data_IF_071374870059
#
_entry.id   IF_071374870059
#
_cell.length_a   1.000
_cell.length_b   1.000
_cell.length_c   1.000
_cell.angle_alpha   90.00
_cell.angle_beta   90.00
_cell.angle_gamma   90.00
#
_symmetry.space_group_name_H-M   'P 1'
#
loop_
_entity.id
_entity.type
_entity.pdbx_description
1 polymer ?
#
# COMPACT_ATOMS: atom_id res chain seq x y z
N UNK A 1 -15.48 0.63 -20.11
CA UNK A 1 -16.50 1.28 -19.20
C UNK A 1 -16.25 2.61 -18.15
N UNK A 2 -17.15 3.00 -17.79
CA UNK A 2 -17.42 4.47 -17.33
C UNK A 2 -17.99 4.09 -16.04
N UNK A 3 -17.55 4.58 -15.04
CA UNK A 3 -17.89 4.80 -13.62
C UNK A 3 -17.67 6.54 -12.99
N UNK A 4 -18.82 6.96 -12.80
CA UNK A 4 -18.95 8.37 -11.79
C UNK A 4 -18.55 9.37 -13.09
N UNK A 5 -18.94 8.83 -14.59
CA UNK A 5 -18.74 9.59 -15.60
C UNK A 5 -17.60 9.54 -16.42
N UNK A 6 -16.31 9.26 -15.68
CA UNK A 6 -14.93 8.82 -15.70
C UNK A 6 -15.10 7.52 -17.35
N UNK A 7 -13.77 7.66 -17.48
CA UNK A 7 -13.93 6.26 -18.71
C UNK A 7 -12.76 5.63 -18.24
N UNK A 8 -12.42 4.61 -18.25
CA UNK A 8 -10.98 3.75 -17.99
C UNK A 8 -11.35 2.47 -18.98
N UNK A 9 -10.14 1.63 -18.86
CA UNK A 9 -10.09 0.23 -19.57
C UNK A 9 -10.88 -0.70 -18.56
N UNK A 10 -11.27 -1.71 -19.03
CA UNK A 10 -11.48 -2.96 -18.48
C UNK A 10 -10.95 -4.12 -19.13
N UNK A 11 -10.23 -5.07 -18.68
CA UNK A 11 -10.10 -6.56 -19.41
C UNK A 11 -10.29 -7.60 -19.10
N UNK A 12 -10.95 -8.68 -19.60
CA UNK A 12 -11.13 -10.04 -19.98
C UNK A 12 -10.87 -11.06 -20.44
N UNK A 13 -10.60 -12.21 -19.84
CA UNK A 13 -9.90 -12.69 -20.43
C UNK A 13 -10.90 -13.98 -20.99
N UNK A 14 -11.58 -14.34 -21.64
CA UNK A 14 -11.73 -15.43 -22.69
C UNK A 14 -10.81 -16.47 -23.29
N UNK A 15 -10.86 -17.92 -22.70
CA UNK A 15 -10.51 -19.20 -23.31
C UNK A 15 -11.46 -19.60 -24.94
N UNK A 16 -10.50 -20.17 -25.43
CA UNK A 16 -11.00 -20.58 -26.88
C UNK A 16 -12.48 -21.54 -26.90
N UNK A 17 -12.58 -22.00 -25.47
CA UNK A 17 -13.47 -22.87 -25.12
C UNK A 17 -14.98 -22.20 -24.64
N UNK A 18 -14.35 -20.87 -24.57
CA UNK A 18 -16.02 -20.52 -24.06
C UNK A 18 -16.04 -20.16 -22.56
N UNK A 19 -15.09 -20.50 -21.55
CA UNK A 19 -15.28 -20.63 -20.24
C UNK A 19 -14.29 -19.92 -20.23
N UNK A 20 -14.43 -19.20 -18.65
CA UNK A 20 -14.16 -17.75 -18.25
C UNK A 20 -12.97 -17.92 -17.08
N UNK A 21 -12.17 -18.25 -17.24
CA UNK A 21 -11.20 -19.15 -16.09
C UNK A 21 -10.60 -17.55 -14.71
N UNK A 22 -11.72 -17.75 -14.29
CA UNK A 22 -12.02 -16.51 -13.11
C UNK A 22 -11.40 -16.75 -11.39
N UNK A 23 -10.18 -18.01 -11.68
CA UNK A 23 -9.90 -18.59 -10.21
C UNK A 23 -11.06 -18.93 -9.61
N UNK A 24 -10.72 -18.93 -8.19
CA UNK A 24 -11.47 -19.19 -7.25
C UNK A 24 -11.85 -18.08 -6.11
N UNK A 25 -12.26 -16.73 -7.19
CA UNK A 25 -12.82 -15.48 -6.74
C UNK A 25 -14.36 -15.68 -5.93
N UNK A 26 -14.14 -16.22 -4.45
CA UNK A 26 -15.36 -16.43 -4.10
C UNK A 26 -16.70 -15.22 -4.14
N UNK A 27 -17.13 -14.95 -4.94
CA UNK A 27 -18.25 -13.96 -4.70
C UNK A 27 -19.02 -15.22 -4.48
N UNK A 28 -19.97 -15.87 -3.03
CA UNK A 28 -20.22 -16.04 -2.20
C UNK A 28 -21.73 -15.17 -1.89
N UNK A 29 -22.13 -14.43 -2.86
CA UNK A 29 -23.40 -13.71 -2.94
C UNK A 29 -24.54 -14.40 -3.88
N UNK A 30 -24.67 -15.16 -4.43
CA UNK A 30 -25.44 -15.94 -5.04
C UNK A 30 -26.06 -16.47 -4.02
N UNK A 31 -27.31 -15.98 -3.47
CA UNK A 31 -28.55 -16.57 -2.45
C UNK A 31 -29.32 -17.26 -4.09
N UNK A 32 -29.15 -18.82 -4.22
CA UNK A 32 -29.97 -19.47 -4.97
C UNK A 32 -31.34 -19.37 -4.56
N UNK A 33 -32.51 -18.25 -4.74
CA UNK A 33 -33.68 -18.52 -4.86
C UNK A 33 -33.98 -19.46 -5.62
N UNK A 34 -34.27 -20.72 -5.37
CA UNK A 34 -35.19 -21.20 -5.87
C UNK A 34 -36.44 -21.34 -5.70
N UNK A 35 -37.19 -20.43 -6.51
CA UNK A 35 -38.80 -20.61 -6.90
C UNK A 35 -38.93 -22.07 -7.59
N UNK A 36 -39.26 -22.78 -6.66
CA UNK A 36 -40.30 -24.24 -6.58
C UNK A 36 -41.17 -23.29 -6.66
N UNK A 37 -42.51 -22.99 -8.38
CA UNK A 37 -43.43 -23.53 -7.59
C UNK A 37 -44.46 -24.60 -7.59
N UNK A 38 -44.82 -25.30 -6.78
CA UNK A 38 -45.75 -26.43 -6.62
C UNK A 38 -46.99 -25.35 -6.04
N UNK A 39 -48.01 -25.16 -7.24
CA UNK A 39 -49.25 -24.78 -6.59
C UNK A 39 -49.82 -26.53 -6.38
N UNK A 40 -50.70 -26.48 -4.59
CA UNK A 40 -51.37 -26.86 -4.24
C UNK A 40 -51.71 -26.39 -3.17
N UNK A 41 -53.25 -25.60 -4.03
CA UNK A 41 -54.48 -25.52 -3.26
C UNK A 41 -55.13 -26.67 -2.55
N UNK A 42 -54.74 -26.17 -1.08
CA UNK A 42 -55.92 -26.53 0.06
C UNK A 42 -56.31 -25.76 1.09
N UNK A 43 -57.62 -25.17 0.86
CA UNK A 43 -58.72 -24.33 1.47
C UNK A 43 -59.11 -24.95 3.03
N UNK A 44 -57.95 -25.02 3.55
CA UNK A 44 -58.74 -24.60 5.43
C UNK A 44 -58.99 -23.48 5.92
N UNK A 45 -60.54 -22.91 6.04
CA UNK A 45 -60.86 -21.82 7.21
C UNK A 45 -60.57 -22.60 8.58
N UNK A 46 -59.97 -21.86 9.36
CA UNK A 46 -60.66 -21.81 11.16
C UNK A 46 -60.01 -20.33 11.68
N UNK A 47 -60.88 -19.42 11.51
CA UNK A 47 -61.20 -18.34 12.28
C UNK A 47 -61.16 -18.78 14.22
N UNK A 48 -60.16 -18.25 14.85
CA UNK A 48 -60.51 -18.20 16.20
C UNK A 48 -59.43 -16.73 16.70
N UNK A 49 -60.73 -16.01 17.25
CA UNK A 49 -59.85 -15.05 17.82
C UNK A 49 -59.76 -15.09 19.45
N UNK A 50 -59.22 -14.86 19.95
CA UNK A 50 -59.03 -14.77 21.67
C UNK A 50 -58.14 -13.86 21.76
N UNK A 51 -58.15 -12.60 22.73
CA UNK A 51 -57.95 -11.85 22.90
C UNK A 51 -57.81 -11.75 24.71
N UNK A 52 -56.72 -12.01 25.08
CA UNK A 52 -56.63 -11.96 26.71
C UNK A 52 -54.87 -11.22 27.01
N UNK A 53 -55.21 -10.07 28.24
CA UNK A 53 -53.97 -9.27 28.54
C UNK A 53 -54.05 -9.99 29.57
N UNK A 54 -52.54 -10.38 30.17
CA UNK A 54 -52.65 -10.33 31.50
C UNK A 54 -50.63 -10.34 31.57
N UNK A 55 -50.77 -9.11 32.44
CA UNK A 55 -49.13 -8.97 33.35
C UNK A 55 -49.56 -9.69 34.57
N UNK A 56 -48.43 -10.19 35.00
CA UNK A 56 -47.92 -11.10 36.52
C UNK A 56 -46.22 -11.49 36.21
N UNK A 57 -45.78 -10.53 37.10
CA UNK A 57 -44.02 -11.20 37.54
C UNK A 57 -44.42 -12.42 38.53
N UNK A 58 -43.61 -13.18 38.42
CA UNK A 58 -43.25 -14.18 39.61
C UNK A 58 -41.81 -14.80 38.78
N UNK A 59 -40.96 -14.17 39.69
CA UNK A 59 -39.20 -15.66 39.31
C UNK A 59 -39.97 -16.70 40.36
N UNK A 60 -39.50 -18.08 39.91
CA UNK A 60 -39.21 -19.09 40.82
C UNK A 60 -38.19 -20.03 39.66
N UNK A 61 -36.37 -19.92 40.30
CA UNK A 61 -36.37 -21.10 39.94
C UNK A 61 -36.68 -22.42 40.37
N UNK A 62 -36.71 -23.91 39.30
CA UNK A 62 -36.22 -25.08 39.66
C UNK A 62 -35.85 -25.78 38.68
N UNK A 63 -34.63 -26.36 38.81
CA UNK A 63 -34.18 -27.92 37.86
C UNK A 63 -35.04 -28.74 38.29
N UNK A 64 -35.59 -29.58 36.93
CA UNK A 64 -35.46 -30.52 36.79
C UNK A 64 -34.98 -31.16 35.52
N UNK A 65 -34.57 -32.27 35.50
CA UNK A 65 -33.48 -33.11 34.69
C UNK A 65 -34.63 -34.35 34.28
N UNK A 66 -34.64 -34.36 32.79
CA UNK A 66 -35.37 -35.68 32.73
C UNK A 66 -35.21 -36.27 31.04
N UNK A 67 -34.03 -37.54 31.40
CA UNK A 67 -33.22 -37.84 30.40
C UNK A 67 -34.70 -38.67 29.99
N UNK A 68 -35.20 -38.40 28.43
CA UNK A 68 -35.58 -39.66 27.44
C UNK A 68 -34.85 -39.95 26.18
N UNK A 69 -34.67 -41.48 26.63
CA UNK A 69 -34.69 -41.71 25.41
C UNK A 69 -35.17 -42.29 24.45
N UNK A 70 -35.59 -42.57 23.78
CA UNK A 70 -36.10 -42.87 22.06
C UNK A 70 -35.68 -43.31 21.34
N UNK A 71 -35.22 -44.56 21.21
CA UNK A 71 -34.25 -45.31 20.12
C UNK A 71 -35.26 -45.83 19.24
N UNK A 72 -36.06 -44.99 17.39
CA UNK A 72 -36.41 -45.65 16.68
C UNK A 72 -35.70 -46.00 15.62
N UNK A 73 -35.10 -47.29 15.30
CA UNK A 73 -34.42 -47.86 14.24
C UNK A 73 -35.83 -47.80 12.93
N UNK A 74 -35.51 -47.16 12.03
CA UNK A 74 -36.32 -47.58 10.82
C UNK A 74 -34.98 -47.67 9.54
N UNK A 75 -35.15 -48.88 8.96
CA UNK A 75 -34.13 -49.61 7.82
C UNK A 75 -34.72 -49.21 6.78
N UNK A 76 -34.58 -47.85 6.57
CA UNK A 76 -34.93 -48.39 4.90
C UNK A 76 -34.07 -48.07 3.48
N UNK A 77 -33.47 -49.47 3.62
CA UNK A 77 -32.27 -49.01 2.65
C UNK A 77 -33.53 -49.15 1.03
N UNK A 78 -33.21 -47.78 0.13
CA UNK A 78 -33.00 -47.52 -1.09
C UNK A 78 -31.94 -47.67 -1.85
N UNK A 79 -31.12 -48.02 -1.90
CA UNK A 79 -30.32 -48.30 -3.35
C UNK A 79 -30.82 -47.42 -4.51
N UNK A 80 -30.70 -46.23 -4.80
CA UNK A 80 -30.76 -45.87 -5.97
C UNK A 80 -29.27 -45.28 -5.81
N UNK A 81 -28.99 -45.87 -7.11
CA UNK A 81 -27.75 -45.64 -7.90
C UNK A 81 -28.09 -44.35 -8.70
N UNK A 82 -27.70 -42.76 -8.34
CA UNK A 82 -27.72 -42.18 -9.41
C UNK A 82 -25.77 -41.84 -9.09
N UNK A 83 -25.19 -41.97 -10.00
CA UNK A 83 -23.89 -41.87 -10.89
C UNK A 83 -24.13 -40.45 -11.54
N UNK A 84 -24.42 -39.11 -10.52
CA UNK A 84 -23.86 -37.78 -11.16
C UNK A 84 -22.85 -37.72 -11.27
N UNK A 85 -21.95 -38.10 -12.04
CA UNK A 85 -21.09 -37.30 -12.12
C UNK A 85 -21.22 -35.81 -12.22
N UNK A 86 -21.09 -34.99 -11.08
CA UNK A 86 -20.77 -34.01 -11.07
C UNK A 86 -19.39 -33.53 -11.01
N UNK A 87 -18.60 -33.62 -12.39
CA UNK A 87 -17.56 -32.88 -12.55
C UNK A 87 -17.56 -31.68 -11.77
N UNK A 88 -16.75 -31.64 -10.77
CA UNK A 88 -16.37 -30.56 -10.39
C UNK A 88 -15.04 -29.95 -11.23
N UNK A 89 -15.70 -28.98 -12.22
CA UNK A 89 -13.95 -28.52 -12.80
C UNK A 89 -13.84 -27.22 -11.37
N UNK A 90 -12.70 -28.41 -10.71
CA UNK A 90 -11.42 -27.69 -9.95
C UNK A 90 -10.54 -26.96 -11.04
N UNK A 91 -10.77 -25.65 -11.04
CA UNK A 91 -10.26 -24.83 -12.33
C UNK A 91 -8.42 -25.41 -11.72
N UNK A 92 -7.95 -25.57 -12.79
CA UNK A 92 -6.35 -25.92 -12.49
C UNK A 92 -5.81 -24.72 -11.67
N UNK A 93 -5.49 -25.47 -10.53
CA UNK A 93 -4.24 -24.85 -9.35
C UNK A 93 -3.14 -25.39 -9.77
N UNK A 94 -2.41 -24.77 -10.54
CA UNK A 94 -0.78 -24.40 -10.96
C UNK A 94 0.03 -24.18 -9.73
N UNK A 95 1.18 -25.23 -9.72
CA UNK A 95 2.28 -24.56 -8.95
C UNK A 95 2.75 -23.97 -10.03
N UNK A 96 4.06 -23.33 -8.49
CA UNK A 96 5.15 -21.87 -9.19
C UNK A 96 5.78 -22.67 -10.37
N UNK A 97 6.05 -24.20 -10.78
CA UNK A 97 7.18 -24.45 -11.59
C UNK A 97 6.05 -24.59 -13.07
N UNK A 98 5.47 -24.76 -12.91
CA UNK A 98 4.17 -24.38 -14.05
C UNK A 98 3.79 -23.49 -14.68
N UNK A 99 4.00 -22.40 -13.78
CA UNK A 99 3.97 -21.38 -14.16
C UNK A 99 5.45 -20.47 -14.83
N UNK A 100 6.16 -20.85 -14.29
CA UNK A 100 7.89 -20.75 -15.09
C UNK A 100 8.00 -21.90 -16.10
N UNK A 101 7.33 -22.57 -16.30
CA UNK A 101 7.26 -23.22 -17.81
C UNK A 101 6.85 -23.00 -18.40
N UNK A 102 5.50 -22.07 -18.45
CA UNK A 102 4.69 -21.52 -19.51
C UNK A 102 5.56 -19.94 -19.76
N UNK A 103 5.84 -19.58 -18.97
CA UNK A 103 6.80 -18.09 -19.05
C UNK A 103 8.04 -18.31 -20.03
N UNK A 104 8.77 -19.37 -19.53
CA UNK A 104 9.52 -20.06 -20.16
C UNK A 104 9.75 -20.25 -21.92
N UNK A 105 8.59 -20.82 -22.43
CA UNK A 105 8.28 -21.64 -23.60
C UNK A 105 7.75 -20.23 -24.57
N UNK A 106 6.94 -18.94 -23.48
CA UNK A 106 6.48 -17.87 -24.25
C UNK A 106 7.02 -17.59 -25.66
N UNK A 107 6.55 -16.92 -25.91
CA UNK A 107 7.19 -15.73 -27.21
C UNK A 107 7.38 -14.52 -26.38
N UNK A 108 7.58 -13.98 -25.67
CA UNK A 108 7.08 -12.45 -25.02
C UNK A 108 8.86 -12.32 -24.67
N UNK A 109 8.97 -11.16 -24.19
CA UNK A 109 10.34 -10.62 -24.42
C UNK A 109 10.96 -11.33 -22.87
N UNK A 110 12.79 -11.27 -23.15
CA UNK A 110 13.15 -11.96 -21.58
C UNK A 110 12.99 -10.95 -20.66
N UNK A 111 12.60 -9.62 -21.00
CA UNK A 111 12.54 -8.66 -20.09
C UNK A 111 10.96 -9.12 -19.01
N UNK A 112 10.41 -9.43 -20.03
CA UNK A 112 8.87 -9.78 -19.73
C UNK A 112 8.87 -10.90 -18.53
N UNK A 113 9.57 -12.10 -19.26
CA UNK A 113 9.55 -13.45 -18.57
C UNK A 113 10.46 -13.23 -17.21
N UNK A 114 11.59 -12.81 -17.26
CA UNK A 114 12.20 -12.46 -15.85
C UNK A 114 11.27 -11.46 -14.60
N UNK A 115 10.32 -10.56 -15.37
CA UNK A 115 9.64 -9.93 -14.03
C UNK A 115 8.09 -10.71 -14.08
N UNK A 116 7.96 -11.15 -14.86
CA UNK A 116 6.80 -11.95 -14.38
C UNK A 116 7.31 -12.95 -13.29
N UNK A 117 7.84 -14.23 -13.63
CA UNK A 117 8.59 -15.19 -13.04
C UNK A 117 8.87 -14.50 -11.40
N UNK A 118 9.71 -13.35 -11.23
CA UNK A 118 9.83 -12.50 -9.84
C UNK A 118 8.44 -11.90 -9.13
N UNK A 119 7.60 -11.52 -10.00
CA UNK A 119 6.25 -11.58 -9.26
C UNK A 119 5.66 -12.60 -8.55
N UNK A 120 5.41 -13.90 -9.28
CA UNK A 120 5.03 -14.79 -8.79
C UNK A 120 6.17 -15.63 -7.98
N UNK A 121 7.28 -15.75 -8.12
CA UNK A 121 8.03 -16.11 -7.22
C UNK A 121 7.82 -15.64 -6.03
N UNK A 122 7.86 -13.74 -5.35
CA UNK A 122 7.25 -13.04 -4.92
C UNK A 122 6.05 -13.27 -3.78
N UNK A 123 4.97 -13.70 -4.97
CA UNK A 123 4.22 -14.27 -4.09
C UNK A 123 3.70 -15.46 -3.86
N UNK A 124 4.51 -16.26 -4.31
CA UNK A 124 5.09 -17.90 -3.56
C UNK A 124 5.85 -18.21 -2.38
N UNK A 125 6.65 -16.72 -2.23
CA UNK A 125 7.46 -16.98 -1.00
C UNK A 125 6.35 -16.68 0.18
N UNK A 126 5.39 -15.23 -0.03
CA UNK A 126 4.67 -14.57 0.93
C UNK A 126 3.66 -15.60 1.08
N UNK A 127 2.77 -16.63 0.21
CA UNK A 127 1.79 -17.87 0.72
C UNK A 127 2.58 -18.78 1.47
N UNK A 128 4.08 -19.18 1.33
CA UNK A 128 4.89 -19.84 2.24
C UNK A 128 5.15 -19.62 3.50
N UNK A 129 5.33 -18.54 3.33
CA UNK A 129 5.36 -17.56 4.81
C UNK A 129 3.76 -17.58 5.62
N UNK A 130 3.16 -17.72 5.10
CA UNK A 130 1.76 -17.17 5.57
C UNK A 130 1.03 -18.63 5.91
N UNK A 131 1.28 -19.76 5.10
CA UNK A 131 0.84 -20.77 5.40
C UNK A 131 1.59 -22.09 6.09
N UNK A 132 3.08 -21.91 6.22
CA UNK A 132 4.27 -22.33 6.95
C UNK A 132 4.30 -24.12 5.70
N UNK A 133 4.47 -23.55 4.37
CA UNK A 133 4.46 -25.01 3.58
C UNK A 133 5.71 -24.58 2.68
N UNK A 134 6.88 -25.47 2.45
CA UNK A 134 7.54 -25.35 1.45
C UNK A 134 7.44 -24.76 0.21
N UNK A 135 8.04 -23.70 -0.18
CA UNK A 135 7.48 -22.97 -1.59
C UNK A 135 7.18 -24.01 -2.84
N UNK A 136 7.96 -25.22 -3.33
CA UNK A 136 7.63 -26.04 -3.78
C UNK A 136 6.42 -26.87 -3.78
N UNK A 137 5.81 -26.67 -2.55
CA UNK A 137 4.32 -27.18 -1.88
C UNK A 137 3.03 -26.22 -2.24
N UNK A 138 3.60 -24.60 -2.44
CA UNK A 138 2.53 -23.81 -2.66
C UNK A 138 1.54 -23.82 -4.07
N UNK A 139 0.18 -24.00 -4.04
CA UNK A 139 -0.35 -24.08 -5.28
C UNK A 139 -1.29 -22.71 -4.97
N UNK A 140 -1.07 -22.31 -6.08
CA UNK A 140 -2.10 -20.98 -6.40
C UNK A 140 -3.50 -21.28 -6.61
N UNK A 141 -4.07 -20.70 -5.41
CA UNK A 141 -5.58 -20.98 -5.54
C UNK A 141 -6.44 -19.62 -6.28
N UNK A 142 -5.80 -18.26 -6.09
CA UNK A 142 -6.45 -17.59 -6.42
C UNK A 142 -5.87 -16.44 -7.45
N UNK A 143 -4.21 -16.74 -7.34
CA UNK A 143 -3.24 -16.21 -8.68
C UNK A 143 -2.72 -17.16 -9.99
N UNK A 144 -2.75 -18.31 -9.38
CA UNK A 144 -2.92 -19.75 -10.57
C UNK A 144 -3.82 -19.53 -11.87
N UNK A 145 -4.36 -19.13 -11.84
CA UNK A 145 -5.17 -19.00 -12.83
C UNK A 145 -4.83 -18.47 -13.96
N UNK A 146 -5.42 -18.14 -15.06
CA UNK A 146 -4.68 -17.91 -16.68
C UNK A 146 -5.05 -16.37 -16.40
N UNK A 147 -6.15 -15.98 -16.19
CA UNK A 147 -6.24 -14.53 -15.89
C UNK A 147 -5.24 -14.07 -15.17
N UNK A 148 -4.92 -14.32 -14.07
CA UNK A 148 -3.48 -13.46 -13.06
C UNK A 148 -2.32 -13.43 -14.23
N UNK A 149 -2.28 -14.72 -14.88
CA UNK A 149 -0.93 -15.15 -15.84
C UNK A 149 -0.81 -13.61 -16.98
N UNK A 150 -1.72 -14.24 -17.21
CA UNK A 150 -2.33 -12.64 -18.86
C UNK A 150 -2.14 -11.44 -18.07
N UNK A 151 -2.85 -10.97 -16.92
CA UNK A 151 -2.65 -9.97 -16.26
C UNK A 151 -1.37 -9.22 -15.97
N UNK A 152 -0.43 -9.80 -15.04
CA UNK A 152 0.97 -9.80 -14.80
C UNK A 152 1.91 -9.57 -16.00
N UNK A 153 1.37 -10.81 -17.26
CA UNK A 153 2.35 -10.55 -18.52
C UNK A 153 2.43 -9.25 -18.93
N UNK A 154 0.69 -8.98 -19.00
CA UNK A 154 0.11 -7.73 -20.18
C UNK A 154 1.05 -6.76 -19.74
N UNK A 155 0.95 -6.61 -18.40
CA UNK A 155 1.68 -5.56 -17.12
C UNK A 155 3.15 -5.01 -17.86
N UNK A 156 3.51 -5.70 -17.46
CA UNK A 156 5.71 -5.98 -18.40
C UNK A 156 5.44 -5.79 -19.98
N UNK A 157 4.35 -6.45 -20.51
CA UNK A 157 4.62 -5.78 -21.73
C UNK A 157 3.86 -4.33 -21.92
N UNK A 158 3.41 -3.69 -21.48
CA UNK A 158 3.39 -2.56 -21.69
C UNK A 158 3.72 -1.65 -20.87
N UNK A 159 5.01 -2.16 -20.04
CA UNK A 159 5.55 -1.15 -19.07
C UNK A 159 6.64 -1.05 -20.17
N UNK A 160 7.32 -2.37 -20.37
CA UNK A 160 8.47 -2.44 -21.65
C UNK A 160 7.94 -1.29 -22.90
N UNK A 161 7.27 -1.68 -23.75
CA UNK A 161 6.37 -0.89 -24.60
C UNK A 161 6.30 0.93 -24.55
N UNK A 162 5.76 1.05 -23.14
CA UNK A 162 5.74 2.54 -22.78
C UNK A 162 6.92 3.22 -22.50
N UNK A 163 8.56 2.27 -22.61
CA UNK A 163 9.62 2.75 -22.09
C UNK A 163 9.99 3.84 -20.52
N UNK A 164 9.09 2.61 -19.29
CA UNK A 164 8.83 3.70 -18.56
C UNK A 164 10.51 3.58 -17.93
N UNK A 165 11.10 4.14 -17.49
CA UNK A 165 12.47 3.81 -16.85
C UNK A 165 12.17 4.44 -15.23
N UNK A 166 11.27 4.93 -14.91
CA UNK A 166 11.43 5.09 -13.55
C UNK A 166 9.93 5.68 -12.69
N UNK A 167 9.14 5.31 -11.71
CA UNK A 167 7.87 4.76 -11.13
C UNK A 167 7.76 6.13 -10.44
N UNK A 168 7.03 6.53 -10.05
CA UNK A 168 6.61 7.37 -8.60
C UNK A 168 5.12 6.93 -8.21
N UNK A 169 4.89 6.98 -6.66
CA UNK A 169 3.69 6.81 -6.35
C UNK A 169 3.47 7.15 -5.18
N UNK A 170 1.95 8.14 -4.85
CA UNK A 170 1.29 7.98 -3.58
C UNK A 170 1.04 6.83 -2.59
N UNK A 171 1.47 7.02 -1.75
CA UNK A 171 0.89 5.82 -1.23
C UNK A 171 -0.58 4.91 -1.03
N UNK A 172 -0.53 4.12 -1.44
CA UNK A 172 -1.59 3.22 -1.47
C UNK A 172 -2.28 3.25 -0.37
N UNK A 173 -3.55 3.32 -1.22
CA UNK A 173 -5.18 3.10 -0.07
C UNK A 173 -5.34 1.87 -0.03
N UNK A 174 -5.73 1.25 1.30
CA UNK A 174 -5.92 0.36 1.45
C UNK A 174 -7.68 -0.05 2.37
N UNK A 175 -8.37 -1.25 2.14
CA UNK A 175 -9.65 -0.67 3.75
C UNK A 175 -9.04 -1.44 5.22
N UNK A 176 -10.23 -1.93 5.75
CA UNK A 176 -10.46 -2.11 6.40
C UNK A 176 -11.26 -2.98 6.70
N UNK A 177 -11.52 -3.56 7.96
CA UNK A 177 -12.38 -5.28 8.29
C UNK A 177 -11.74 -6.35 8.12
N UNK A 178 -12.86 -7.11 6.86
CA UNK A 178 -12.59 -8.72 6.50
C UNK A 178 -13.21 -9.05 5.34
N UNK A 179 -12.53 -10.12 5.15
CA UNK A 179 -13.17 -10.75 3.41
C UNK A 179 -13.10 -12.03 3.83
N UNK A 180 -14.18 -12.59 2.58
CA UNK A 180 -13.91 -14.01 2.67
C UNK A 180 -13.51 -13.88 1.55
N UNK A 181 -12.34 -14.95 1.58
CA UNK A 181 -11.85 -15.91 0.46
C UNK A 181 -11.69 -17.45 0.47
N UNK A 182 -10.98 -18.13 -0.39
CA UNK A 182 -11.41 -19.41 -0.17
C UNK A 182 -10.23 -19.80 0.99
N UNK A 183 -9.65 -19.34 1.86
CA UNK A 183 -9.11 -19.93 2.99
C UNK A 183 -10.35 -19.24 4.08
N UNK A 184 -11.13 -18.69 3.69
CA UNK A 184 -12.25 -18.34 4.88
C UNK A 184 -12.24 -16.70 5.38
N UNK A 185 -12.61 -16.76 6.56
CA UNK A 185 -12.62 -15.06 6.46
C UNK A 185 -11.29 -14.44 7.21
N UNK A 186 -10.62 -13.48 6.44
CA UNK A 186 -9.63 -13.25 6.29
C UNK A 186 -9.68 -11.81 6.62
N UNK A 187 -8.37 -10.95 7.42
CA UNK A 187 -8.76 -9.50 7.88
C UNK A 187 -8.00 -9.14 6.35
N UNK A 188 -8.17 -7.22 6.97
CA UNK A 188 -7.87 -6.74 5.16
C UNK A 188 -7.00 -5.36 6.33
N UNK A 189 -5.51 -5.38 5.57
CA UNK A 189 -5.31 -6.11 4.81
C UNK A 189 -4.80 -7.61 4.83
N UNK A 190 -4.99 -8.30 3.91
CA UNK A 190 -4.59 -9.99 4.16
C UNK A 190 -3.36 -10.42 4.70
N UNK A 191 -3.13 -11.35 4.79
CA UNK A 191 -1.74 -11.44 5.44
C UNK A 191 -0.50 -11.90 3.98
N UNK A 192 -1.10 -11.76 3.33
CA UNK A 192 0.01 -12.25 1.84
C UNK A 192 0.32 -10.91 1.46
N UNK A 193 -0.73 -10.05 1.24
CA UNK A 193 -0.21 -8.48 1.21
C UNK A 193 0.44 -7.95 2.59
N UNK A 194 0.45 -8.13 3.44
CA UNK A 194 1.41 -7.87 4.83
C UNK A 194 2.62 -8.68 4.22
N UNK A 195 3.12 -9.75 3.87
CA UNK A 195 4.33 -10.73 4.13
C UNK A 195 5.04 -9.76 2.49
N UNK A 196 4.34 -9.75 1.39
CA UNK A 196 4.84 -8.84 0.03
C UNK A 196 4.99 -7.39 0.77
N UNK A 197 4.97 -6.68 1.50
CA UNK A 197 4.92 -5.58 2.36
C UNK A 197 6.40 -5.28 2.55
N UNK A 198 6.19 -7.16 3.46
CA UNK A 198 7.67 -6.93 4.35
C UNK A 198 9.09 -6.50 3.75
N UNK A 199 9.28 -5.68 4.40
CA UNK A 199 10.96 -5.28 4.16
C UNK A 199 11.09 -4.40 3.28
N UNK A 200 9.75 -3.69 2.36
CA UNK A 200 9.85 -2.79 1.54
C UNK A 200 9.83 -1.32 1.92
N UNK A 201 9.99 -0.31 1.24
CA UNK A 201 9.20 1.42 1.52
C UNK A 201 8.56 1.55 0.99
N UNK A 202 7.19 0.08 0.94
CA UNK A 202 5.65 0.59 0.04
C UNK A 202 5.28 1.21 1.52
N UNK A 203 4.63 2.34 1.18
CA UNK A 203 3.36 3.24 1.73
C UNK A 203 1.74 3.23 2.05
N UNK A 204 1.49 2.72 2.77
CA UNK A 204 -0.04 2.56 2.88
C UNK A 204 -0.73 3.21 3.70
N UNK A 205 -1.74 4.14 3.22
CA UNK A 205 -3.21 4.46 4.11
C UNK A 205 -4.28 3.52 4.42
N UNK A 206 -4.35 3.22 5.47
CA UNK A 206 -5.74 2.66 5.88
C UNK A 206 -6.73 3.66 5.72
N UNK A 207 -7.97 3.42 5.11
CA UNK A 207 -9.17 3.69 5.11
C UNK A 207 -10.32 3.29 5.74
N UNK A 208 -10.58 3.63 6.89
CA UNK A 208 -11.41 2.71 7.67
C UNK A 208 -12.81 2.77 7.07
N UNK A 209 -13.84 4.07 6.54
CA UNK A 209 -14.68 3.66 5.93
C UNK A 209 -15.03 3.21 4.40
N UNK A 210 -13.83 1.77 4.12
CA UNK A 210 -14.21 1.26 2.95
C UNK A 210 -14.18 -0.40 3.71
N UNK A 211 -14.62 -1.18 3.68
CA UNK A 211 -14.84 -2.78 4.03
C UNK A 211 -14.45 -3.43 3.42
N UNK A 212 -13.94 -3.28 2.60
CA UNK A 212 -12.95 -4.34 1.86
C UNK A 212 -11.70 -4.46 1.62
N UNK A 213 -11.12 -5.14 0.87
CA UNK A 213 -9.60 -5.18 0.24
C UNK A 213 -9.53 -4.46 -1.13
N UNK A 214 -8.85 -2.94 -1.30
CA UNK A 214 -8.34 -2.66 -2.27
C UNK A 214 -6.88 -2.99 -2.75
N UNK A 215 -6.22 -3.62 -1.99
CA UNK A 215 -4.74 -4.15 -2.80
C UNK A 215 -4.66 -5.33 -2.44
N UNK A 216 -4.63 -6.26 -3.47
CA UNK A 216 -4.53 -7.55 -3.80
C UNK A 216 -2.85 -7.88 -3.63
N UNK A 217 -2.79 -9.25 -3.23
CA UNK A 217 -1.36 -10.02 -3.29
C UNK A 217 -0.57 -9.72 -4.69
N UNK A 218 -1.20 -9.77 -5.44
CA UNK A 218 -0.80 -9.25 -7.42
C UNK A 218 -0.32 -7.82 -7.34
N UNK A 219 -2.08 -7.03 -6.93
CA UNK A 219 -1.10 -5.93 -6.93
C UNK A 219 0.17 -4.67 -6.53
N UNK A 220 0.38 -5.82 -5.11
CA UNK A 220 1.62 -5.20 -4.64
C UNK A 220 3.04 -5.66 -4.70
N UNK A 221 2.71 -7.19 -5.30
CA UNK A 221 3.69 -7.65 -6.14
C UNK A 221 4.44 -7.05 -7.34
N UNK A 222 3.49 -6.77 -8.46
CA UNK A 222 3.76 -5.45 -9.44
C UNK A 222 4.56 -4.68 -9.04
N UNK A 223 3.61 -4.15 -7.90
CA UNK A 223 4.23 -2.91 -7.42
C UNK A 223 5.65 -2.49 -7.11
N UNK A 224 6.25 -4.08 -6.44
CA UNK A 224 7.30 -4.40 -5.47
C UNK A 224 8.48 -4.43 -6.60
N UNK A 225 7.97 -5.24 -7.97
CA UNK A 225 8.64 -5.09 -8.59
C UNK A 225 8.94 -4.62 -9.49
N UNK A 226 8.62 -3.07 -9.72
CA UNK A 226 8.91 -1.63 -9.99
C UNK A 226 9.44 -1.15 -9.37
N UNK A 227 9.77 -1.16 -8.20
CA UNK A 227 10.59 -0.24 -7.37
C UNK A 227 10.36 1.19 -7.60
N UNK A 228 8.61 1.71 -7.00
CA UNK A 228 8.39 3.41 -7.13
C UNK A 228 9.11 3.82 -6.06
N UNK A 229 9.38 4.97 -6.61
CA UNK A 229 9.98 6.03 -5.49
C UNK A 229 8.43 6.78 -4.97
N UNK A 230 8.45 7.00 -3.48
CA UNK A 230 7.31 7.56 -2.78
C UNK A 230 7.64 9.00 -2.98
N UNK A 231 8.47 9.62 -3.31
CA UNK A 231 9.18 11.05 -3.32
C UNK A 231 8.81 11.63 -4.83
N UNK A 232 7.22 12.23 -4.69
CA UNK A 232 7.05 12.91 -6.28
C UNK A 232 7.87 14.01 -6.43
N UNK A 233 8.66 14.21 -7.45
CA UNK A 233 9.21 15.16 -8.02
C UNK A 233 8.47 16.98 -8.18
N UNK A 234 8.87 18.01 -7.83
CA UNK A 234 7.53 18.32 -8.33
C UNK A 234 7.35 19.39 -9.88
N UNK A 235 8.90 18.76 -10.36
CA UNK A 235 8.68 19.33 -12.09
C UNK A 235 8.60 18.14 -13.03
N UNK A 236 7.50 17.59 -12.52
CA UNK A 236 6.66 16.58 -13.75
C UNK A 236 5.57 17.15 -14.27
N UNK A 237 5.87 17.35 -15.82
CA UNK A 237 4.45 17.59 -16.39
C UNK A 237 3.66 16.06 -17.24
N UNK A 238 2.61 16.20 -16.69
CA UNK A 238 1.91 15.13 -16.77
C UNK A 238 1.07 15.31 -18.75
N UNK A 239 1.84 14.03 -19.27
CA UNK A 239 1.45 13.77 -20.93
C UNK A 239 -0.13 13.31 -21.08
N UNK A 240 -0.09 12.41 -20.25
CA UNK A 240 -1.39 11.20 -20.61
C UNK A 240 -1.88 10.35 -19.34
N UNK A 241 -2.73 10.44 -18.52
CA UNK A 241 -3.85 9.84 -17.80
C UNK A 241 -4.69 8.96 -18.27
N UNK A 242 -4.52 7.46 -17.45
CA UNK A 242 -5.49 6.45 -17.80
C UNK A 242 -6.01 6.09 -16.43
N UNK A 243 -7.40 5.29 -16.69
CA UNK A 243 -7.81 4.74 -15.45
C UNK A 243 -8.04 3.13 -15.52
N UNK A 244 -7.72 2.27 -14.87
CA UNK A 244 -8.05 0.80 -14.68
C UNK A 244 -8.66 1.05 -13.56
N UNK A 245 -9.66 0.42 -13.60
CA UNK A 245 -11.26 -0.25 -12.68
C UNK A 245 -11.39 -1.61 -11.91
N UNK A 246 -11.39 -1.46 -10.63
CA UNK A 246 -11.55 -2.32 -9.80
C UNK A 246 -13.59 -2.80 -10.14
N UNK A 247 -13.52 -4.27 -10.15
CA UNK A 247 -14.82 -5.09 -10.40
C UNK A 247 -15.73 -4.73 -9.19
N UNK A 248 -14.99 -4.75 -7.81
CA UNK A 248 -15.86 -4.42 -6.28
C UNK A 248 -16.25 -2.97 -6.41
N UNK A 249 -17.35 -3.13 -5.93
CA UNK A 249 -18.18 -1.30 -5.35
C UNK A 249 -17.66 -1.24 -3.94
N UNK A 250 -17.23 -0.17 -3.73
CA UNK A 250 -16.77 0.00 -2.46
C UNK A 250 -17.32 1.45 -1.76
N UNK A 251 -18.61 1.64 -2.54
CA UNK A 251 -19.21 2.94 -2.32
C UNK A 251 -18.45 4.12 -2.59
N UNK A 252 -17.35 4.03 -2.89
CA UNK A 252 -16.56 5.17 -3.21
C UNK A 252 -15.99 4.84 -4.38
N UNK A 253 -15.48 5.95 -5.41
CA UNK A 253 -14.85 5.41 -6.71
C UNK A 253 -13.42 5.11 -6.50
N UNK A 254 -13.46 3.41 -7.32
CA UNK A 254 -12.59 2.38 -6.96
C UNK A 254 -11.99 2.78 -8.39
N UNK A 255 -10.83 3.20 -8.27
CA UNK A 255 -9.97 3.32 -9.84
C UNK A 255 -8.24 3.13 -9.29
N UNK A 256 -7.66 2.66 -10.01
CA UNK A 256 -6.28 2.92 -10.51
C UNK A 256 -5.65 3.67 -11.21
N UNK A 257 -5.23 5.21 -11.22
CA UNK A 257 -4.88 6.24 -11.96
C UNK A 257 -3.25 5.96 -12.27
N UNK A 258 -2.93 5.73 -13.51
CA UNK A 258 -1.86 5.96 -14.27
C UNK A 258 -1.59 7.06 -15.04
N UNK A 259 -0.43 8.02 -14.76
CA UNK A 259 -0.02 9.12 -15.75
C UNK A 259 1.42 9.09 -16.22
N UNK A 260 1.42 9.38 -17.43
CA UNK A 260 2.43 9.25 -18.13
C UNK A 260 3.00 10.35 -17.66
N UNK A 261 4.32 10.94 -17.17
CA UNK A 261 4.88 12.00 -17.04
C UNK A 261 6.44 12.42 -17.66
N UNK A 262 6.61 13.65 -17.70
CA UNK A 262 8.57 14.34 -18.07
C UNK A 262 8.62 14.75 -17.33
N UNK A 263 10.11 14.70 -17.07
CA UNK A 263 10.67 16.39 -16.39
C UNK A 263 9.98 17.39 -17.20
N UNK A 264 9.49 18.67 -16.69
CA UNK A 264 8.93 20.04 -16.85
C UNK A 264 10.54 20.45 -17.65
N UNK A 265 10.74 20.67 -19.28
CA UNK A 265 11.55 21.17 -19.68
C UNK A 265 11.54 22.81 -19.64
N UNK A 266 10.96 23.34 -18.49
CA UNK A 266 10.83 24.85 -18.34
C UNK A 266 12.53 25.25 -18.20
N UNK A 267 12.80 25.52 -19.41
CA UNK A 267 14.10 26.59 -19.44
C UNK A 267 13.86 27.50 -18.14
N UNK A 268 13.73 27.69 -17.05
CA UNK A 268 14.74 28.72 -16.45
C UNK A 268 16.06 28.89 -16.83
N UNK A 269 16.68 29.48 -17.73
CA UNK A 269 18.17 29.76 -18.32
C UNK A 269 19.29 29.04 -17.03
N UNK A 270 19.69 27.88 -16.79
CA UNK A 270 20.34 27.26 -16.05
C UNK A 270 21.43 28.42 -15.26
N UNK A 271 20.93 29.28 -14.79
CA UNK A 271 21.51 29.56 -13.55
C UNK A 271 21.94 28.74 -12.82
N UNK A 272 23.30 28.07 -12.80
CA UNK A 272 24.12 27.02 -12.01
C UNK A 272 23.81 27.13 -10.46
N UNK A 273 22.16 26.72 -10.14
CA UNK A 273 21.97 26.71 -8.74
C UNK A 273 22.12 25.21 -8.50
N UNK A 274 22.58 25.35 -7.23
CA UNK A 274 22.63 24.16 -6.32
C UNK A 274 21.64 24.11 -5.15
N UNK A 275 20.63 23.18 -5.31
CA UNK A 275 19.70 23.40 -4.08
C UNK A 275 20.56 22.33 -3.18
N UNK A 276 20.66 22.81 -2.04
CA UNK A 276 21.35 22.49 -0.66
C UNK A 276 20.55 22.26 0.14
N UNK A 277 20.14 21.35 1.06
CA UNK A 277 19.68 21.26 2.26
C UNK A 277 20.51 21.21 3.67
N UNK A 278 20.40 22.09 4.64
CA UNK A 278 21.83 22.20 5.49
C UNK A 278 20.70 22.14 6.65
N UNK A 279 21.34 22.15 7.82
CA UNK A 279 20.72 22.79 9.37
C UNK A 279 20.85 24.17 9.09
N UNK A 280 19.91 25.07 9.98
CA UNK A 280 19.85 26.06 10.89
C UNK A 280 19.71 25.59 12.26
N UNK A 281 20.67 26.23 13.09
CA UNK A 281 20.51 26.00 14.59
C UNK A 281 20.70 27.44 14.95
N UNK A 282 19.60 27.10 16.18
CA UNK A 282 19.27 28.53 16.60
C UNK A 282 19.56 28.57 18.23
N UNK A 283 20.13 29.57 18.77
CA UNK A 283 20.29 29.62 20.09
C UNK A 283 20.57 31.05 21.31
N UNK A 284 20.01 31.19 21.81
CA UNK A 284 19.96 32.87 22.92
C UNK A 284 21.11 32.62 24.00
N UNK A 285 22.30 33.08 24.07
CA UNK A 285 22.88 33.25 25.36
C UNK A 285 22.80 34.58 25.91
N UNK A 286 22.84 34.47 27.32
CA UNK A 286 22.81 35.86 28.01
C UNK A 286 23.80 36.15 28.96
N UNK A 287 24.82 34.87 29.25
CA UNK A 287 26.13 34.98 30.24
C UNK A 287 27.52 35.20 29.62
N UNK A 288 27.67 35.20 28.13
CA UNK A 288 29.31 35.29 27.18
C UNK A 288 29.52 36.85 27.51
N UNK A 289 30.78 36.89 27.57
CA UNK A 289 31.30 37.44 27.10
C UNK A 289 31.36 38.75 25.47
N UNK A 290 31.35 40.10 25.15
CA UNK A 290 31.50 40.04 23.63
C UNK A 290 32.95 39.21 23.28
N UNK A 291 33.79 39.11 23.74
CA UNK A 291 35.04 38.34 23.60
C UNK A 291 34.96 37.14 22.96
N UNK A 292 34.48 36.17 23.80
CA UNK A 292 34.26 35.00 23.93
C UNK A 292 33.18 34.78 23.00
N UNK A 293 32.42 35.41 22.50
CA UNK A 293 31.38 35.67 21.77
C UNK A 293 32.31 35.60 20.16
N UNK A 294 32.90 36.64 20.02
CA UNK A 294 33.83 36.81 18.94
C UNK A 294 34.43 35.59 18.30
N UNK A 295 35.40 35.29 19.62
CA UNK A 295 36.01 33.74 19.28
C UNK A 295 35.15 32.47 18.92
N UNK A 296 33.93 32.28 19.56
CA UNK A 296 33.18 31.47 19.25
C UNK A 296 32.69 31.84 17.26
N UNK A 297 32.36 32.82 16.86
CA UNK A 297 32.32 33.38 15.75
C UNK A 297 33.61 32.31 14.85
N UNK A 298 34.97 32.43 15.27
CA UNK A 298 35.81 32.47 14.11
C UNK A 298 35.94 31.26 14.30
N UNK A 299 36.26 30.56 15.29
CA UNK A 299 35.60 29.32 15.48
C UNK A 299 34.94 28.41 15.15
N UNK A 300 33.37 28.29 14.56
CA UNK A 300 32.76 27.88 14.22
C UNK A 300 32.94 28.23 12.91
N UNK A 301 33.38 28.98 12.29
CA UNK A 301 33.59 29.06 10.68
C UNK A 301 35.14 28.31 10.48
N UNK A 302 35.88 28.22 11.00
CA UNK A 302 36.91 27.29 10.92
C UNK A 302 37.11 25.69 11.38
N UNK A 303 35.26 25.42 12.02
CA UNK A 303 35.03 23.75 11.97
C UNK A 303 34.04 23.54 10.94
N UNK A 304 33.89 24.86 9.66
CA UNK A 304 33.47 24.85 8.97
C UNK A 304 31.82 24.99 8.59
N UNK A 305 31.43 25.98 9.62
CA UNK A 305 30.07 26.52 9.37
C UNK A 305 29.64 27.00 8.16
N UNK A 306 28.84 27.14 7.90
CA UNK A 306 28.23 28.02 6.59
C UNK A 306 28.20 29.52 6.48
N UNK A 307 27.69 29.77 7.93
CA UNK A 307 27.06 30.79 7.72
C UNK A 307 27.01 30.82 9.23
N UNK A 308 27.54 31.87 10.31
CA UNK A 308 27.24 32.36 11.53
C UNK A 308 26.61 33.48 11.48
N UNK A 309 25.53 34.46 12.40
CA UNK A 309 24.88 35.46 12.20
C UNK A 309 24.60 35.80 13.65
N UNK A 310 24.67 37.01 14.23
CA UNK A 310 24.60 37.21 16.01
C UNK A 310 23.44 38.64 15.62
N UNK A 311 22.52 38.47 16.35
CA UNK A 311 21.39 39.43 16.81
C UNK A 311 21.54 39.96 18.26
N UNK A 312 21.69 40.96 19.08
CA UNK A 312 21.60 41.44 19.73
C UNK A 312 19.85 41.12 20.47
N UNK A 313 19.56 40.60 21.18
CA UNK A 313 17.66 40.84 21.44
C UNK A 313 18.04 40.60 23.43
N UNK A 314 16.81 40.88 23.29
CA UNK A 314 15.99 41.18 25.35
C UNK A 314 15.41 39.45 25.43
N UNK A 315 16.60 38.87 26.19
CA UNK A 315 15.58 37.31 26.60
C UNK A 315 15.18 37.80 27.80
N UNK A 316 14.21 35.98 28.56
CA UNK A 316 13.57 36.19 29.65
C UNK A 316 14.19 37.11 30.61
N UNK A 317 13.36 37.63 31.47
CA UNK A 317 13.78 38.78 32.66
C UNK A 317 14.32 39.65 32.65
N UNK A 318 13.89 40.64 30.71
CA UNK A 318 14.54 41.42 30.05
C UNK A 318 16.56 41.63 30.25
N UNK A 319 16.91 40.60 29.66
CA UNK A 319 18.28 40.49 30.15
C UNK A 319 18.73 40.26 28.56
N UNK A 320 19.94 41.34 28.38
CA UNK A 320 20.45 41.65 27.05
C UNK A 320 21.11 40.19 26.95
N UNK A 321 20.66 40.04 25.68
CA UNK A 321 21.61 38.78 24.91
C UNK A 321 21.87 38.86 23.39
N UNK A 322 22.31 37.50 23.18
CA UNK A 322 22.83 37.69 21.79
C UNK A 322 22.02 36.38 21.03
N UNK A 323 21.22 36.27 20.18
CA UNK A 323 20.52 35.13 19.45
C UNK A 323 21.43 34.63 18.63
N UNK A 324 22.29 33.78 18.67
CA UNK A 324 22.85 32.91 17.41
C UNK A 324 22.48 31.97 16.72
N UNK A 325 22.42 32.78 15.04
CA UNK A 325 22.20 31.68 13.93
C UNK A 325 23.36 30.82 13.03
N UNK A 326 22.84 29.61 13.62
CA UNK A 326 24.16 28.84 12.56
C UNK A 326 23.80 28.09 11.53
N UNK A 327 24.17 28.05 10.60
CA UNK A 327 24.12 26.97 9.11
C UNK A 327 25.05 26.02 9.06
N UNK A 328 24.89 24.49 9.02
CA UNK A 328 25.87 23.58 9.18
C UNK A 328 25.25 22.85 7.70
N UNK A 329 26.19 21.58 7.29
CA UNK A 329 25.92 20.74 6.48
C UNK A 329 24.54 19.52 6.92
N UNK A 330 24.41 18.78 6.64
CA UNK A 330 23.80 17.67 7.11
C UNK A 330 24.08 16.76 7.81
N UNK A 331 25.48 16.95 7.38
CA UNK A 331 26.39 15.77 8.14
C UNK A 331 27.11 16.09 9.21
N UNK A 332 27.03 17.38 9.77
CA UNK A 332 27.71 17.92 10.61
C UNK A 332 26.99 18.11 11.67
N UNK A 333 25.78 18.10 12.10
CA UNK A 333 24.72 17.90 12.93
C UNK A 333 25.35 17.50 14.53
N UNK A 334 25.33 16.72 14.39
CA UNK A 334 26.63 16.19 15.73
C UNK A 334 27.54 17.05 16.17
N UNK A 335 28.43 17.22 15.29
CA UNK A 335 29.69 18.15 15.55
C UNK A 335 29.59 19.32 16.39
N UNK A 336 28.90 19.98 15.67
CA UNK A 336 28.39 21.34 15.80
C UNK A 336 27.42 21.21 17.49
N UNK A 337 26.55 20.15 17.68
CA UNK A 337 25.87 19.93 19.03
C UNK A 337 27.28 20.16 19.85
N UNK A 338 28.15 19.00 20.09
CA UNK A 338 28.90 19.10 20.83
C UNK A 338 29.72 20.30 21.05
N UNK A 339 30.15 21.07 19.72
CA UNK A 339 30.52 22.23 20.07
C UNK A 339 29.79 23.26 20.79
N UNK A 340 28.55 23.28 20.45
CA UNK A 340 27.82 24.30 21.44
C UNK A 340 27.98 24.35 22.76
N UNK A 341 27.91 22.96 23.09
CA UNK A 341 27.95 22.48 24.45
C UNK A 341 29.33 22.66 25.36
N UNK A 342 30.10 22.74 24.23
CA UNK A 342 31.33 22.84 25.31
C UNK A 342 32.06 24.18 24.96
N UNK A 343 31.28 24.70 23.95
CA UNK A 343 32.54 26.23 23.70
C UNK A 343 31.24 27.60 24.31
N UNK A 344 30.04 27.03 24.77
CA UNK A 344 29.05 28.34 25.21
C UNK A 344 27.99 27.41 26.41
N UNK A 345 28.08 28.43 27.07
CA UNK A 345 26.98 28.24 28.43
C UNK A 345 25.32 27.75 28.37
N UNK A 346 25.31 27.50 26.62
CA UNK A 346 23.78 27.47 26.69
C UNK A 346 23.57 25.93 26.73
N UNK A 347 22.95 25.69 27.39
CA UNK A 347 21.73 24.22 28.14
C UNK A 347 20.89 23.73 26.56
N UNK A 348 20.42 24.04 25.44
CA UNK A 348 20.06 24.09 24.69
C UNK A 348 19.36 24.67 23.48
N UNK A 349 19.37 24.14 22.23
CA UNK A 349 19.24 24.93 21.32
C UNK A 349 18.10 23.94 20.34
N UNK A 350 17.53 24.97 19.14
CA UNK A 350 16.48 24.81 18.48
C UNK A 350 17.55 24.45 17.12
N UNK A 351 16.50 23.54 15.99
CA UNK A 351 17.43 23.05 15.15
C UNK A 351 16.21 22.64 13.78
N UNK A 352 16.29 23.19 12.58
CA UNK A 352 15.77 22.74 11.49
C UNK A 352 16.20 22.65 10.57
N UNK A 353 15.67 21.53 9.47
CA UNK A 353 16.12 20.97 8.60
C UNK A 353 15.68 22.46 7.66
N UNK A 354 16.79 23.16 6.13
CA UNK A 354 16.17 24.13 5.77
C UNK A 354 16.83 23.65 4.08
N UNK A 355 15.83 24.07 3.07
CA UNK A 355 16.81 24.44 1.77
C UNK A 355 16.77 25.53 1.09
N UNK A 356 18.08 25.77 0.78
CA UNK A 356 18.09 26.43 0.59
C UNK A 356 18.57 27.06 -0.86
N UNK A 357 18.64 27.89 -1.78
CA UNK A 357 19.20 27.90 -3.53
C UNK A 357 20.67 28.87 -3.25
N UNK A 358 21.62 28.33 -4.20
CA UNK A 358 23.24 28.83 -4.05
C UNK A 358 23.21 28.89 -5.36
N UNK A 359 24.08 30.18 -6.08
CA UNK A 359 24.66 30.32 -7.14
C UNK A 359 25.80 29.62 -6.96
N UNK A 360 26.76 28.90 -8.07
CA UNK A 360 27.33 28.01 -8.20
C UNK A 360 28.74 29.16 -8.66
N UNK A 361 30.24 29.66 -7.50
CA UNK A 361 31.13 30.49 -7.50
C UNK A 361 32.41 29.97 -8.03
N UNK A 362 32.51 30.82 -8.73
CA UNK A 362 34.33 30.27 -9.28
C UNK A 362 35.19 31.74 -8.94
N UNK A 363 35.86 31.61 -8.28
CA UNK A 363 37.12 32.58 -7.92
C UNK A 363 38.30 32.08 -8.91
N UNK A 364 38.43 33.48 -9.66
CA UNK A 364 39.93 33.98 -10.38
C UNK A 364 41.05 34.66 -10.39
N UNK A 365 42.06 34.44 -9.86
CA UNK A 365 42.98 35.37 -9.74
C UNK A 365 43.00 36.13 -11.13
N UNK A 366 43.75 37.54 -10.82
CA UNK A 366 43.80 38.54 -11.95
C UNK A 366 45.15 39.58 -11.96
N UNK A 367 45.54 39.27 -12.30
CA UNK A 367 46.74 39.93 -12.02
C UNK A 367 46.48 41.64 -13.10
N UNK A 368 46.61 42.53 -11.85
CA UNK A 368 46.46 43.73 -12.53
C UNK A 368 47.28 44.41 -12.22
N UNK A 369 48.10 45.66 -13.56
CA UNK A 369 49.06 46.26 -13.56
C UNK A 369 48.72 47.43 -12.30
N UNK A 370 48.65 47.28 -11.14
CA UNK A 370 48.76 48.83 -10.42
C UNK A 370 49.96 48.52 -9.99
#
# INVERSE_FOLDING_TARGET
IAKSSIYGIDFDVHLEHGEKDHGVHGDFTHEHEHHHEHDHHHEHDHHHEHDHHHEHDHHHEHDHHHEHDHHHEHDHHHEHDHHHEHGHHHGDVRGLQEIIEIFENSTVSDFVKEKSIEVFQDIARAESAVHQVPIEQIHFHEVGAIDSIVDIASFFILYENLGITKVYSAPLVEGSGTIKVAHGVMPVPVPAVMQLRKGTSILIHQDFDIKTELITPTGIALLKAIHPDFTIPENLEITTVGYGFGKRDTGKFNALRGSLCQPTTHSFKEVHQLDDDIYQIDTTIDDQTPEQMGYLMDFLYEKGALDVTYFSVLAKKNRPAIHVTLLISLSQLEEFTNILFEQTSTIGFRYQKISRKVMQRTFQEVETSL
#
